data_IF_333869490173
#
_entry.id   IF_333869490173
#
_cell.length_a   1.000
_cell.length_b   1.000
_cell.length_c   1.000
_cell.angle_alpha   90.00
_cell.angle_beta   90.00
_cell.angle_gamma   90.00
#
_symmetry.space_group_name_H-M   'P 1'
#
loop_
_entity.id
_entity.type
_entity.pdbx_description
1 polymer ?
#
# COMPACT_ATOMS: atom_id res chain seq x y z
N UNK A 1 -4.54 29.91 -33.81
CA UNK A 1 -3.07 30.30 -33.19
C UNK A 1 -2.63 28.75 -32.53
N UNK A 2 -1.31 28.32 -32.92
CA UNK A 2 -1.01 27.33 -32.51
C UNK A 2 -0.61 27.30 -31.30
N UNK A 3 -0.75 26.24 -29.93
CA UNK A 3 -0.25 26.27 -29.06
C UNK A 3 1.52 26.43 -28.52
N UNK A 4 1.57 26.86 -27.63
CA UNK A 4 3.14 26.84 -27.77
C UNK A 4 3.34 26.22 -26.01
N UNK A 5 4.00 25.29 -25.97
CA UNK A 5 4.48 24.23 -24.78
C UNK A 5 5.69 25.03 -24.46
N UNK A 6 5.68 26.22 -23.85
CA UNK A 6 7.25 26.48 -23.19
C UNK A 6 7.85 25.89 -21.34
N UNK A 7 8.88 25.88 -21.18
CA UNK A 7 8.98 25.58 -20.36
C UNK A 7 8.31 25.67 -19.13
N UNK A 8 7.75 24.32 -18.20
CA UNK A 8 7.16 24.26 -17.01
C UNK A 8 5.73 24.45 -17.45
N UNK A 9 5.57 24.28 -18.71
CA UNK A 9 3.73 23.87 -19.14
C UNK A 9 3.79 22.21 -20.12
N UNK A 10 3.17 21.55 -19.12
CA UNK A 10 3.06 20.03 -19.65
C UNK A 10 1.97 20.57 -21.05
N UNK A 11 2.82 19.11 -21.78
CA UNK A 11 2.08 18.48 -23.39
C UNK A 11 0.77 17.79 -23.12
N UNK A 12 -0.12 17.46 -23.60
CA UNK A 12 -1.13 16.63 -23.73
C UNK A 12 -0.58 15.50 -23.35
N UNK A 13 0.26 15.00 -23.42
CA UNK A 13 1.03 13.26 -23.57
C UNK A 13 1.64 13.37 -21.58
N UNK A 14 2.68 14.58 -21.31
CA UNK A 14 3.02 14.46 -20.30
C UNK A 14 2.41 14.79 -18.91
N UNK A 15 0.89 15.21 -19.36
CA UNK A 15 -0.18 15.73 -18.76
C UNK A 15 -1.19 14.39 -18.51
N UNK A 16 -1.57 13.59 -19.11
CA UNK A 16 -1.62 11.81 -19.19
C UNK A 16 -1.49 11.22 -17.93
N UNK A 17 0.09 11.45 -18.72
CA UNK A 17 1.04 10.17 -17.32
C UNK A 17 0.98 10.80 -16.08
N UNK A 18 1.29 12.45 -16.05
CA UNK A 18 0.86 12.66 -14.64
C UNK A 18 -0.32 12.63 -14.12
N UNK A 19 -1.42 12.43 -14.42
CA UNK A 19 -2.78 11.95 -14.34
C UNK A 19 -2.40 10.46 -13.72
N UNK A 20 -2.41 9.83 -14.74
CA UNK A 20 -2.09 8.68 -14.34
C UNK A 20 -1.11 8.07 -13.18
N UNK A 21 0.29 8.53 -13.48
CA UNK A 21 1.19 8.27 -12.06
C UNK A 21 0.51 8.83 -10.66
N UNK A 22 -0.49 10.14 -10.83
CA UNK A 22 -1.21 10.79 -9.33
C UNK A 22 -2.34 9.37 -9.20
N UNK A 23 -3.01 9.52 -9.71
CA UNK A 23 -3.50 7.93 -9.75
C UNK A 23 -3.18 6.54 -8.62
N UNK A 24 -2.21 6.25 -9.75
CA UNK A 24 -1.38 5.12 -9.10
C UNK A 24 -0.32 5.30 -7.80
N UNK A 25 -0.11 6.55 -7.86
CA UNK A 25 0.37 6.88 -5.98
C UNK A 25 -0.84 6.60 -5.03
N UNK A 26 -1.98 7.30 -5.28
CA UNK A 26 -2.79 7.23 -4.06
C UNK A 26 -3.24 5.73 -3.88
N UNK A 27 -3.32 4.93 -5.23
CA UNK A 27 -3.66 3.09 -5.22
C UNK A 27 -2.55 2.60 -4.18
N UNK A 28 -1.53 2.94 -4.41
CA UNK A 28 -0.55 2.33 -3.60
C UNK A 28 -0.29 2.51 -2.07
N UNK A 29 -0.90 4.38 -1.93
CA UNK A 29 -1.06 4.98 -0.50
C UNK A 29 -2.06 4.01 0.23
N UNK A 30 -3.02 3.65 -0.49
CA UNK A 30 -4.29 3.15 -0.14
C UNK A 30 -3.46 1.66 0.44
N UNK A 31 -3.07 1.07 -0.57
CA UNK A 31 -3.03 -0.27 0.05
C UNK A 31 -1.45 -0.29 0.86
N UNK A 32 -0.89 0.83 1.10
CA UNK A 32 -0.01 0.68 2.17
C UNK A 32 -0.26 0.96 3.65
N UNK A 33 -1.70 1.58 3.43
CA UNK A 33 -2.48 1.98 5.11
C UNK A 33 -3.09 0.34 4.97
N UNK A 34 -3.76 -0.30 3.85
CA UNK A 34 -4.27 -1.64 4.18
C UNK A 34 -3.14 -2.42 5.24
N UNK A 35 -2.27 -2.77 4.22
CA UNK A 35 -1.21 -3.52 4.67
C UNK A 35 -0.94 -2.78 6.67
N UNK A 36 -0.11 -1.57 6.83
CA UNK A 36 -0.65 -1.15 8.01
C UNK A 36 -1.20 -2.02 9.01
N UNK A 37 -3.04 -1.66 8.51
CA UNK A 37 -3.85 -2.01 9.38
C UNK A 37 -3.65 -3.73 9.69
N UNK A 38 -3.34 -3.98 8.73
CA UNK A 38 -2.99 -5.74 8.70
C UNK A 38 -2.43 -6.08 9.94
N UNK A 39 -0.71 -5.53 9.70
CA UNK A 39 0.41 -5.64 10.65
C UNK A 39 0.11 -5.36 12.24
N UNK A 40 -1.02 -4.09 12.40
CA UNK A 40 -1.17 -3.90 13.54
C UNK A 40 -2.18 -5.05 14.25
N UNK A 41 -3.18 -5.83 13.45
CA UNK A 41 -3.86 -6.48 13.82
C UNK A 41 -2.84 -7.87 14.64
N UNK A 42 -2.28 -8.44 13.79
CA UNK A 42 -1.08 -9.37 13.57
C UNK A 42 -0.22 -9.03 14.64
N UNK A 43 0.35 -7.82 14.67
CA UNK A 43 0.90 -7.54 16.08
C UNK A 43 -0.29 -7.44 17.68
N UNK A 44 -1.46 -7.09 17.60
CA UNK A 44 -2.09 -7.50 19.11
C UNK A 44 -2.11 -8.63 19.43
N UNK A 45 -2.56 -9.94 18.09
CA UNK A 45 -2.90 -11.18 18.55
C UNK A 45 -1.37 -11.53 18.74
N UNK A 46 -0.28 -11.59 18.31
CA UNK A 46 1.02 -11.92 18.98
C UNK A 46 1.44 -11.63 20.16
N UNK A 47 0.99 -10.10 20.05
CA UNK A 47 1.06 -9.37 22.02
C UNK A 47 0.47 -10.35 22.82
N UNK A 48 -0.62 -10.45 22.37
CA UNK A 48 -1.72 -11.16 23.76
C UNK A 48 -1.37 -12.71 23.45
N UNK A 49 -1.04 -13.25 22.21
CA UNK A 49 -0.97 -14.61 22.60
C UNK A 49 0.29 -15.31 23.44
N UNK A 50 1.22 -14.46 22.69
CA UNK A 50 2.45 -14.47 23.70
C UNK A 50 2.62 -15.03 24.87
N UNK A 51 2.21 -14.11 25.87
CA UNK A 51 2.53 -14.48 27.43
C UNK A 51 1.50 -15.60 27.90
N UNK A 52 0.18 -15.58 27.59
CA UNK A 52 -0.92 -16.90 27.57
C UNK A 52 -0.01 -17.82 27.22
N UNK A 53 0.46 -17.75 26.22
CA UNK A 53 0.79 -19.53 25.91
C UNK A 53 2.28 -19.62 26.20
N UNK A 54 2.89 -18.51 27.20
CA UNK A 54 4.16 -18.88 28.06
C UNK A 54 3.63 -19.07 29.56
N UNK A 55 2.71 -18.99 30.36
CA UNK A 55 1.54 -19.25 30.91
C UNK A 55 1.29 -20.83 31.16
N UNK A 56 0.67 -21.06 30.11
CA UNK A 56 0.25 -22.56 30.00
C UNK A 56 1.22 -23.61 29.70
N UNK A 57 2.52 -23.30 29.14
CA UNK A 57 3.53 -24.73 29.22
C UNK A 57 3.55 -25.08 29.86
N UNK A 58 3.81 -24.86 31.11
CA UNK A 58 4.03 -25.78 32.72
C UNK A 58 2.91 -26.33 32.41
N UNK A 59 1.91 -25.92 32.47
CA UNK A 59 0.40 -27.22 32.73
C UNK A 59 0.26 -28.32 31.60
N UNK A 60 0.68 -27.87 30.51
CA UNK A 60 1.04 -28.65 28.96
C UNK A 60 1.36 -29.89 28.78
N UNK A 61 3.04 -29.99 30.62
CA UNK A 61 3.71 -30.52 30.37
C UNK A 61 2.78 -31.77 31.06
N UNK A 62 2.26 -31.69 32.10
CA UNK A 62 1.86 -32.66 32.78
C UNK A 62 0.12 -33.39 32.64
N UNK A 63 -0.52 -32.53 31.67
CA UNK A 63 -1.65 -32.89 31.37
C UNK A 63 -2.01 -32.86 29.58
N UNK A 64 -1.73 -34.11 29.46
CA UNK A 64 -2.33 -34.39 27.81
C UNK A 64 -3.32 -33.70 27.36
N UNK A 65 -4.54 -33.46 27.41
CA UNK A 65 -5.16 -32.50 27.03
C UNK A 65 -5.23 -31.28 26.34
N UNK A 66 -4.71 -30.17 27.82
CA UNK A 66 -3.55 -29.40 27.97
C UNK A 66 -2.75 -29.28 27.25
N UNK A 67 -2.20 -30.27 26.63
CA UNK A 67 -0.60 -30.44 25.70
C UNK A 67 -1.10 -30.26 24.57
N UNK A 68 -2.46 -30.65 24.11
CA UNK A 68 -2.92 -30.58 22.78
C UNK A 68 -3.61 -29.36 22.34
N UNK A 69 -4.47 -28.59 23.10
CA UNK A 69 -4.94 -27.25 23.01
C UNK A 69 -3.53 -26.41 23.12
N UNK A 70 -2.27 -26.55 23.94
CA UNK A 70 -1.21 -26.05 23.85
C UNK A 70 -0.51 -25.65 22.35
N UNK A 71 -0.34 -26.98 21.52
CA UNK A 71 0.09 -27.22 20.43
C UNK A 71 -0.85 -26.80 19.21
N UNK A 72 -1.73 -26.76 19.26
CA UNK A 72 -3.17 -26.00 18.51
C UNK A 72 -2.71 -24.59 18.38
N UNK A 73 -2.56 -24.03 19.86
CA UNK A 73 -2.56 -22.53 19.82
C UNK A 73 -1.36 -21.92 19.39
N UNK A 74 -0.52 -22.94 19.39
CA UNK A 74 1.41 -22.43 18.66
C UNK A 74 1.56 -22.21 17.16
N UNK A 75 0.86 -23.45 17.16
CA UNK A 75 0.40 -23.96 15.73
C UNK A 75 0.09 -22.06 15.27
N UNK A 76 -1.80 -21.95 15.56
CA UNK A 76 -1.59 -20.82 15.25
C UNK A 76 -1.02 -19.06 15.09
N UNK A 77 -0.27 -19.37 16.78
CA UNK A 77 0.82 -18.32 17.08
C UNK A 77 1.88 -17.83 15.90
N UNK A 78 2.61 -19.08 15.64
CA UNK A 78 3.79 -19.47 14.86
C UNK A 78 3.08 -19.06 12.99
N UNK A 79 1.77 -19.50 12.39
CA UNK A 79 1.02 -18.90 11.70
C UNK A 79 0.97 -17.22 11.48
N UNK A 80 0.66 -16.92 12.66
CA UNK A 80 0.36 -15.17 12.13
C UNK A 80 1.69 -14.62 12.57
N UNK A 81 2.93 -15.32 13.23
CA UNK A 81 4.43 -14.53 13.36
C UNK A 81 4.63 -14.63 11.46
N UNK A 82 4.14 -16.04 11.14
CA UNK A 82 5.14 -15.61 9.60
C UNK A 82 4.13 -15.16 8.00
N UNK A 83 2.61 -14.91 8.34
CA UNK A 83 1.75 -14.22 8.21
C UNK A 83 2.38 -12.51 7.80
N UNK A 84 2.78 -12.12 9.46
CA UNK A 84 3.30 -10.94 9.87
C UNK A 84 4.52 -10.77 9.02
N UNK A 85 5.18 -11.32 9.13
CA UNK A 85 6.63 -11.53 7.98
C UNK A 85 6.16 -11.10 6.60
N UNK A 86 5.53 -11.95 6.10
CA UNK A 86 4.78 -11.61 4.64
C UNK A 86 4.35 -10.12 4.41
N UNK A 87 3.46 -9.56 5.31
CA UNK A 87 2.59 -8.48 5.33
C UNK A 87 4.05 -7.15 5.85
N UNK A 88 4.86 -7.85 6.21
CA UNK A 88 6.09 -6.31 6.63
C UNK A 88 6.87 -6.61 5.57
N UNK A 89 7.17 -7.64 4.48
CA UNK A 89 8.05 -7.88 3.47
C UNK A 89 7.27 -6.89 2.39
N UNK A 90 5.91 -7.36 1.83
CA UNK A 90 4.74 -6.15 1.54
C UNK A 90 4.86 -5.10 1.44
N UNK A 91 4.85 -4.69 2.89
CA UNK A 91 4.10 -3.03 3.51
C UNK A 91 5.71 -2.47 2.86
N UNK A 92 6.80 -3.22 3.28
CA UNK A 92 8.42 -2.62 2.24
C UNK A 92 8.76 -2.14 1.09
N UNK A 93 7.45 -3.28 0.13
CA UNK A 93 7.91 -3.29 -1.36
C UNK A 93 6.97 -1.95 -1.58
N UNK A 94 6.03 -1.95 -1.16
CA UNK A 94 4.71 -0.72 -1.22
C UNK A 94 5.36 0.73 -1.15
N UNK A 95 5.78 0.97 -0.10
CA UNK A 95 6.58 2.34 0.51
C UNK A 95 7.97 2.30 -0.45
N UNK A 96 8.87 1.45 -0.91
CA UNK A 96 9.72 1.71 -1.92
C UNK A 96 9.09 2.44 -3.40
N UNK A 97 7.91 1.66 -3.79
CA UNK A 97 7.81 1.82 -5.16
C UNK A 97 6.37 3.08 -4.85
N UNK A 98 6.07 3.73 -3.61
CA UNK A 98 5.44 4.98 -3.99
C UNK A 98 6.54 5.92 -3.63
N UNK A 99 7.23 5.79 -3.08
CA UNK A 99 8.56 7.08 -2.27
C UNK A 99 9.52 6.93 -4.52
N UNK A 100 9.41 6.32 -4.80
CA UNK A 100 10.00 6.35 -6.10
C UNK A 100 9.02 6.87 -7.27
N UNK A 101 7.61 6.37 -7.46
CA UNK A 101 6.52 7.53 -7.69
C UNK A 101 6.39 8.80 -7.49
N UNK A 102 6.33 8.91 -6.52
CA UNK A 102 6.44 10.39 -5.76
C UNK A 102 7.55 11.08 -6.25
N UNK A 103 8.80 10.61 -6.26
CA UNK A 103 10.18 11.49 -6.55
C UNK A 103 9.95 11.47 -7.95
N UNK A 104 9.44 10.83 -9.23
CA UNK A 104 9.25 11.12 -10.45
C UNK A 104 7.56 11.95 -10.58
N UNK A 105 7.28 12.29 -9.76
CA UNK A 105 5.49 13.18 -9.89
C UNK A 105 6.60 14.28 -9.43
N UNK A 106 7.18 14.81 -8.39
CA UNK A 106 7.83 15.82 -7.86
C UNK A 106 8.77 16.25 -9.23
N UNK A 107 9.52 15.90 -10.21
CA UNK A 107 10.50 15.93 -10.80
C UNK A 107 10.30 16.36 -12.05
N UNK A 108 8.77 15.46 -12.46
CA UNK A 108 8.00 15.85 -13.92
C UNK A 108 6.63 16.35 -14.10
N UNK A 109 6.14 16.52 -12.44
CA UNK A 109 4.82 16.70 -12.73
C UNK A 109 4.15 18.09 -11.86
N UNK A 110 4.85 17.88 -10.47
CA UNK A 110 4.65 18.96 -9.52
C UNK A 110 4.78 20.13 -9.60
N UNK A 111 3.99 21.04 -9.56
CA UNK A 111 4.53 23.12 -9.64
C UNK A 111 4.08 23.11 -11.71
N UNK A 112 4.31 22.20 -12.32
CA UNK A 112 4.38 22.63 -13.81
C UNK A 112 2.42 22.89 -13.94
N UNK A 113 2.55 23.66 -14.84
CA UNK A 113 0.87 24.11 -15.59
C UNK A 113 0.67 23.36 -16.79
N UNK A 114 -0.75 23.54 -17.19
CA UNK A 114 -1.21 22.87 -18.22
C UNK A 114 -2.43 23.73 -18.98
N UNK A 115 -2.38 23.34 -20.12
CA UNK A 115 -3.66 23.94 -20.63
C UNK A 115 -5.43 23.71 -20.51
N UNK A 116 -6.21 24.02 -20.04
CA UNK A 116 -7.52 23.71 -19.88
C UNK A 116 -7.98 22.76 -20.97
N UNK A 117 -7.39 23.27 -21.90
CA UNK A 117 -8.11 22.67 -23.30
C UNK A 117 -7.21 20.84 -23.73
N UNK A 118 -6.16 21.21 -23.05
CA UNK A 118 -5.36 19.51 -23.36
C UNK A 118 -5.82 18.88 -22.06
N UNK A 119 -6.48 19.47 -20.98
CA UNK A 119 -6.82 18.59 -19.82
C UNK A 119 -8.29 17.76 -20.93
N UNK A 120 -9.26 18.61 -21.30
CA UNK A 120 -10.30 18.13 -22.16
C UNK A 120 -9.53 17.41 -23.31
N UNK A 121 -8.81 17.23 -24.02
CA UNK A 121 -8.67 16.62 -25.21
C UNK A 121 -8.04 14.90 -24.28
N UNK A 122 -7.37 15.04 -23.37
CA UNK A 122 -6.94 14.17 -22.58
C UNK A 122 -7.72 13.33 -21.93
N UNK A 123 -8.89 13.57 -21.54
CA UNK A 123 -9.96 13.23 -20.82
C UNK A 123 -10.21 11.80 -21.72
N UNK A 124 -10.64 11.93 -22.44
CA UNK A 124 -11.04 10.44 -23.49
C UNK A 124 -10.27 9.22 -23.74
N UNK A 125 -8.41 9.81 -23.48
CA UNK A 125 -7.35 9.12 -23.28
C UNK A 125 -7.22 8.21 -22.23
N UNK A 126 -7.93 8.30 -21.23
CA UNK A 126 -7.69 8.10 -20.01
C UNK A 126 -7.98 7.01 -19.17
N UNK A 127 -7.15 5.84 -18.89
CA UNK A 127 -8.12 4.87 -17.93
C UNK A 127 -9.40 5.26 -17.33
N UNK A 128 -10.14 4.63 -17.27
CA UNK A 128 -11.51 4.84 -16.64
C UNK A 128 -11.64 5.15 -15.28
N UNK A 129 -10.41 4.44 -14.55
CA UNK A 129 -11.05 4.76 -13.11
C UNK A 129 -9.75 6.25 -13.02
N UNK A 130 -8.92 6.58 -13.81
CA UNK A 130 -8.75 8.40 -13.58
C UNK A 130 -9.61 8.61 -14.49
N UNK A 131 -10.44 8.90 -15.06
CA UNK A 131 -10.99 9.59 -15.83
C UNK A 131 -12.20 10.32 -14.82
N UNK A 132 -13.02 9.16 -13.93
CA UNK A 132 -14.11 9.00 -12.88
C UNK A 132 -12.99 10.20 -12.34
N UNK A 133 -12.38 10.60 -12.01
CA UNK A 133 -12.14 11.31 -10.63
C UNK A 133 -11.96 12.49 -11.46
N UNK A 134 -12.29 13.02 -12.70
CA UNK A 134 -11.54 14.37 -13.11
C UNK A 134 -12.80 14.80 -13.83
N UNK A 135 -14.22 14.22 -12.83
CA UNK A 135 -15.56 14.78 -13.57
C UNK A 135 -16.10 15.43 -11.98
#
# INVERSE_FOLDING_TARGET
MAKTYRAGVMTPETLAACLILAHRIDAVATEIETAKGTIRDLDGRIQEAGPRLQHQAMAALTDPERRKAYEAQIADYNAWVEERRGAVEGHNRQVRLYSEMSGRFNGECNGRSYFPSDLDAVKGGLPPTVAARLQ
#
